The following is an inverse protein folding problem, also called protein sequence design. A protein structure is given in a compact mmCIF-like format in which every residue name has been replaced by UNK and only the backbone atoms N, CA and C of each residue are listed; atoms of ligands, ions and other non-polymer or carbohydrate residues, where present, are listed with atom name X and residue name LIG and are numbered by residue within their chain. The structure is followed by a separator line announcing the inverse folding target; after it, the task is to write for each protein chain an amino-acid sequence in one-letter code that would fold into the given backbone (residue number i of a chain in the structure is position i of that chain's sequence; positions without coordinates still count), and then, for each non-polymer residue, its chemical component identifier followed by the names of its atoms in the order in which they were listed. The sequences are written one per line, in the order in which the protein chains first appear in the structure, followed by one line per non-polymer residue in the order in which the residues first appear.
data_IF_929426714811
#
_entry.id   IF_929426714811
#
_cell.length_a   1.000
_cell.length_b   1.000
_cell.length_c   1.000
_cell.angle_alpha   90.00
_cell.angle_beta   90.00
_cell.angle_gamma   90.00
#
_symmetry.space_group_name_H-M   'P 1'
#
loop_
_entity.id
_entity.type
_entity.pdbx_description
1 polymer ?
#
# COMPACT_ATOMS: atom_id res chain seq x y z
N UNK A 1 17.18 7.64 -56.01
CA UNK A 1 17.27 8.44 -56.40
C UNK A 1 16.27 9.67 -55.85
N UNK A 2 16.92 11.10 -55.24
CA UNK A 2 16.13 11.96 -54.98
C UNK A 2 15.22 12.04 -53.69
N UNK A 3 15.57 12.47 -52.81
CA UNK A 3 15.96 13.27 -51.91
C UNK A 3 15.66 13.57 -50.27
N UNK A 4 16.68 13.96 -49.42
CA UNK A 4 17.20 14.83 -48.71
C UNK A 4 16.52 16.10 -48.41
N UNK A 5 16.00 16.13 -47.17
CA UNK A 5 16.06 17.79 -46.59
C UNK A 5 15.95 17.29 -45.16
N UNK A 6 17.37 17.52 -44.15
CA UNK A 6 17.72 18.35 -43.68
C UNK A 6 16.77 19.47 -42.69
N UNK A 7 17.49 19.02 -41.36
CA UNK A 7 17.51 20.33 -40.61
C UNK A 7 16.15 21.02 -39.94
N UNK A 8 15.94 21.23 -38.37
CA UNK A 8 16.53 21.77 -37.46
C UNK A 8 16.37 21.92 -36.35
N UNK A 9 17.03 21.23 -34.59
CA UNK A 9 16.86 22.40 -33.74
C UNK A 9 15.97 23.37 -33.26
N UNK A 10 15.07 23.18 -32.50
CA UNK A 10 14.52 24.00 -31.33
C UNK A 10 14.53 23.31 -29.94
N UNK A 11 15.53 23.39 -29.21
CA UNK A 11 15.83 23.80 -27.75
C UNK A 11 14.70 25.09 -27.06
N UNK A 12 14.05 24.39 -26.34
CA UNK A 12 13.09 25.20 -25.24
C UNK A 12 12.87 24.74 -23.73
N UNK A 13 14.21 24.59 -22.87
CA UNK A 13 14.70 24.50 -21.83
C UNK A 13 14.16 25.46 -20.91
N UNK A 14 13.10 25.33 -20.55
CA UNK A 14 12.32 26.35 -19.58
C UNK A 14 13.11 26.43 -17.80
N UNK A 15 13.46 27.25 -18.19
CA UNK A 15 14.39 27.41 -16.42
C UNK A 15 13.62 27.93 -15.78
N UNK A 16 13.20 28.30 -14.37
CA UNK A 16 12.63 28.82 -13.56
C UNK A 16 13.76 28.93 -12.42
N UNK A 17 13.61 30.34 -11.48
CA UNK A 17 14.56 30.16 -10.56
C UNK A 17 14.48 29.64 -8.99
N UNK A 18 15.62 29.35 -7.96
CA UNK A 18 15.36 29.00 -6.76
C UNK A 18 15.24 30.10 -6.00
N UNK A 19 14.50 29.69 -5.04
CA UNK A 19 14.83 29.56 -3.56
C UNK A 19 13.70 29.28 -2.35
N UNK A 20 14.31 28.90 -1.31
CA UNK A 20 13.37 27.94 -0.31
C UNK A 20 12.43 29.10 0.66
N UNK A 21 11.62 28.77 0.88
CA UNK A 21 10.52 29.69 1.92
C UNK A 21 10.36 28.68 2.90
N UNK A 22 11.12 29.12 3.92
CA UNK A 22 11.07 28.30 5.53
C UNK A 22 9.90 29.04 5.80
N UNK A 23 8.54 28.39 6.21
CA UNK A 23 7.20 28.27 6.75
C UNK A 23 6.80 27.65 7.97
N UNK A 24 7.35 28.04 8.57
CA UNK A 24 6.49 27.20 10.11
C UNK A 24 5.17 26.98 10.26
N UNK A 25 4.60 25.79 9.99
CA UNK A 25 3.70 25.91 10.00
C UNK A 25 3.42 24.82 11.48
N UNK A 26 2.60 25.30 12.38
CA UNK A 26 1.63 25.34 14.06
C UNK A 26 1.25 23.97 13.28
N UNK A 27 1.45 22.62 13.81
CA UNK A 27 0.27 21.76 13.86
C UNK A 27 -1.46 21.87 15.03
N UNK A 28 -2.13 21.82 14.20
CA UNK A 28 -3.39 22.11 14.94
C UNK A 28 -3.42 20.70 15.98
N UNK A 29 -3.99 21.09 17.22
CA UNK A 29 -4.09 19.93 17.97
C UNK A 29 -5.27 19.20 17.84
N UNK A 30 -5.14 18.33 18.07
CA UNK A 30 -6.51 16.92 17.91
C UNK A 30 -7.09 17.59 19.57
N UNK A 31 -8.56 17.60 19.29
CA UNK A 31 -9.90 17.87 19.94
C UNK A 31 -9.89 16.27 21.77
N UNK A 32 -9.68 16.87 22.87
CA UNK A 32 -10.13 16.17 23.58
C UNK A 32 -11.30 15.99 23.95
N UNK A 33 -11.18 14.00 23.97
CA UNK A 33 -12.65 13.60 24.60
C UNK A 33 -12.12 13.54 26.28
N UNK A 34 -13.06 13.66 26.39
CA UNK A 34 -13.20 13.69 28.21
C UNK A 34 -13.35 12.02 28.75
N UNK A 35 -12.50 11.49 29.62
CA UNK A 35 -12.34 10.48 30.39
C UNK A 35 -12.46 11.19 31.67
N UNK A 36 -13.49 10.62 32.73
CA UNK A 36 -14.23 11.00 33.78
C UNK A 36 -13.24 10.55 35.26
N UNK A 37 -12.79 11.56 35.71
CA UNK A 37 -12.26 11.53 37.07
C UNK A 37 -12.99 11.07 38.10
N UNK A 38 -12.54 9.87 39.15
CA UNK A 38 -13.02 9.34 39.71
C UNK A 38 -12.66 10.05 41.12
N UNK A 39 -13.68 10.91 41.87
CA UNK A 39 -13.50 11.73 43.12
C UNK A 39 -13.15 10.84 44.18
N UNK A 40 -12.21 10.70 44.90
CA UNK A 40 -11.67 10.18 46.21
C UNK A 40 -11.62 11.26 47.40
N UNK A 41 -12.89 11.42 48.27
CA UNK A 41 -13.54 12.01 49.55
C UNK A 41 -12.53 12.10 50.88
N UNK A 42 -11.97 13.57 50.75
CA UNK A 42 -11.75 14.05 51.92
C UNK A 42 -12.30 13.80 53.32
N UNK A 43 -11.69 13.14 54.31
CA UNK A 43 -11.97 12.42 55.97
C UNK A 43 -10.87 12.96 56.53
N UNK A 44 -11.01 14.42 57.73
CA UNK A 44 -10.84 14.25 59.12
C UNK A 44 -9.49 14.12 59.75
N UNK A 45 -8.65 15.30 59.90
CA UNK A 45 -7.85 15.53 61.16
C UNK A 45 -8.14 15.12 62.44
N UNK A 46 -7.71 14.16 63.33
CA UNK A 46 -7.56 14.86 65.01
C UNK A 46 -6.10 13.98 65.32
N UNK A 47 -5.65 15.02 65.99
CA UNK A 47 -4.70 14.46 66.89
C UNK A 47 -3.25 13.30 66.74
N UNK A 48 -2.13 13.88 67.36
CA UNK A 48 -0.97 14.45 67.71
C UNK A 48 -0.57 12.49 68.25
N UNK A 49 0.35 12.12 68.08
CA UNK A 49 1.27 11.31 69.55
C UNK A 49 2.35 10.65 68.45
N UNK A 50 3.35 11.56 69.32
CA UNK A 50 5.17 10.88 69.06
C UNK A 50 5.05 9.76 69.59
N UNK A 51 5.77 8.79 68.43
CA UNK A 51 6.90 7.96 69.46
C UNK A 51 7.91 7.99 68.41
N UNK A 52 9.23 7.42 68.84
CA UNK A 52 10.69 7.19 69.26
C UNK A 52 11.43 6.56 67.24
N UNK A 53 12.11 7.87 67.49
CA UNK A 53 13.20 7.21 66.50
C UNK A 53 14.24 6.05 67.28
N UNK A 54 13.94 4.51 66.38
CA UNK A 54 14.13 3.45 66.10
C UNK A 54 14.52 3.66 64.51
N UNK A 55 15.96 3.38 64.82
CA UNK A 55 16.55 2.85 63.30
C UNK A 55 16.10 1.11 62.70
N UNK A 56 15.81 1.28 61.62
CA UNK A 56 15.55 0.39 60.96
C UNK A 56 15.68 0.57 59.47
N UNK A 57 16.54 1.02 58.82
CA UNK A 57 16.66 1.84 57.35
C UNK A 57 16.47 0.76 56.55
N UNK A 58 15.24 0.16 56.60
CA UNK A 58 15.05 -1.07 55.01
C UNK A 58 15.10 0.19 53.79
N UNK A 59 16.01 -0.01 53.03
CA UNK A 59 16.43 0.37 51.79
C UNK A 59 15.48 -0.09 50.67
N UNK A 60 14.22 0.10 51.00
CA UNK A 60 13.05 -0.34 50.39
C UNK A 60 13.25 0.88 49.04
N UNK A 61 14.28 0.11 48.03
CA UNK A 61 13.77 1.25 46.72
C UNK A 61 12.83 1.72 46.00
N UNK A 62 12.45 3.00 45.61
CA UNK A 62 11.13 3.15 45.63
C UNK A 62 10.42 2.48 44.17
N UNK A 63 8.82 2.82 44.44
CA UNK A 63 8.32 1.75 43.78
C UNK A 63 8.03 1.80 42.27
N UNK A 64 7.89 1.57 41.72
CA UNK A 64 7.95 1.84 40.09
C UNK A 64 6.87 2.92 39.65
N UNK A 65 5.82 3.49 40.40
CA UNK A 65 5.40 4.53 40.19
C UNK A 65 5.61 5.51 41.07
N UNK A 66 6.16 5.54 41.84
CA UNK A 66 7.22 6.86 42.85
C UNK A 66 8.00 7.32 42.03
N UNK A 67 9.34 6.32 41.52
CA UNK A 67 10.07 6.74 40.19
C UNK A 67 10.04 7.24 39.47
N UNK A 68 8.76 6.26 38.58
CA UNK A 68 7.98 7.75 37.44
C UNK A 68 8.00 9.00 37.63
N UNK A 69 6.52 9.41 38.54
CA UNK A 69 6.86 10.37 39.48
C UNK A 69 7.80 11.07 39.81
N UNK A 70 8.66 10.89 40.08
CA UNK A 70 9.67 11.14 40.60
C UNK A 70 10.60 11.48 39.63
N UNK A 71 11.01 11.12 38.51
CA UNK A 71 11.59 10.96 36.89
C UNK A 71 10.86 12.58 36.34
N UNK A 72 9.27 12.49 36.19
CA UNK A 72 8.69 13.40 35.79
C UNK A 72 8.58 14.67 36.58
N UNK A 73 8.92 14.59 37.88
CA UNK A 73 8.92 16.20 38.67
C UNK A 73 9.82 16.37 38.42
N UNK A 74 11.46 15.77 38.27
CA UNK A 74 12.92 15.72 37.84
C UNK A 74 13.21 16.74 36.67
N UNK A 75 12.30 15.89 35.50
CA UNK A 75 12.51 16.44 34.11
C UNK A 75 11.78 17.69 33.84
N UNK A 76 10.62 17.67 34.86
CA UNK A 76 9.61 18.83 34.47
C UNK A 76 8.48 18.78 33.45
N UNK A 77 8.13 17.71 33.33
CA UNK A 77 7.27 17.01 32.13
C UNK A 77 6.89 15.76 32.61
N UNK A 78 5.44 15.47 32.40
CA UNK A 78 4.62 14.25 32.48
C UNK A 78 5.30 13.16 31.15
N UNK A 79 5.64 11.48 31.16
CA UNK A 79 5.98 10.60 30.36
C UNK A 79 4.21 10.69 29.43
N UNK A 80 4.49 10.71 28.05
CA UNK A 80 3.32 10.40 27.42
C UNK A 80 2.88 8.63 27.17
N UNK A 81 1.91 8.34 27.25
CA UNK A 81 1.07 7.31 26.93
C UNK A 81 1.74 6.28 25.71
N UNK A 82 1.43 7.80 24.90
CA UNK A 82 1.11 7.63 23.07
C UNK A 82 2.69 6.54 22.95
N UNK A 83 2.95 6.35 21.86
CA UNK A 83 3.38 5.39 21.10
C UNK A 83 4.35 6.72 20.61
N UNK A 84 5.70 6.56 20.73
CA UNK A 84 6.86 7.26 20.19
C UNK A 84 6.82 7.30 18.46
N UNK A 85 6.65 6.09 17.95
CA UNK A 85 6.56 5.75 16.64
C UNK A 85 5.00 6.80 15.99
N UNK A 86 5.79 7.58 14.98
CA UNK A 86 4.24 7.63 13.96
C UNK A 86 3.78 6.81 13.57
N UNK A 87 2.17 7.23 13.28
CA UNK A 87 1.03 6.38 13.13
C UNK A 87 1.61 6.20 11.43
N UNK A 88 1.63 4.84 10.93
CA UNK A 88 2.12 4.26 9.64
C UNK A 88 1.14 4.95 8.77
N UNK A 89 1.59 5.68 7.76
CA UNK A 89 0.77 6.15 6.47
C UNK A 89 0.51 5.35 5.47
N UNK A 90 -0.47 5.68 4.97
CA UNK A 90 -1.38 4.78 3.64
C UNK A 90 -0.78 4.27 2.37
N UNK A 91 -0.20 2.80 2.12
CA UNK A 91 0.40 2.66 0.93
C UNK A 91 -0.34 2.41 -0.24
N UNK A 92 0.55 2.31 -1.28
CA UNK A 92 -0.62 1.74 -2.48
C UNK A 92 0.70 0.44 -2.71
N UNK A 93 0.19 -0.37 -3.05
CA UNK A 93 0.64 -1.72 -3.46
C UNK A 93 -0.02 -2.29 -4.88
N UNK A 94 1.10 -2.19 -5.71
CA UNK A 94 0.79 -2.47 -7.18
C UNK A 94 1.31 -3.87 -7.06
N UNK A 95 0.52 -4.76 -7.22
CA UNK A 95 0.47 -6.42 -7.73
C UNK A 95 0.52 -6.59 -9.12
N UNK A 96 1.62 -6.61 -9.41
CA UNK A 96 1.66 -7.36 -10.97
C UNK A 96 2.58 -8.57 -11.20
N UNK A 97 2.63 -9.26 -12.50
CA UNK A 97 3.54 -10.55 -13.13
C UNK A 97 2.90 -10.62 -14.02
N UNK A 98 3.77 -11.70 -14.68
CA UNK A 98 3.16 -12.27 -15.90
C UNK A 98 1.87 -12.92 -15.83
N UNK A 99 1.03 -13.57 -16.67
CA UNK A 99 0.19 -14.27 -16.95
C UNK A 99 0.34 -15.76 -16.20
N UNK A 100 -0.80 -16.18 -15.63
CA UNK A 100 -0.35 -17.19 -15.27
C UNK A 100 0.22 -17.65 -13.69
N UNK A 101 0.88 -16.83 -13.06
CA UNK A 101 1.25 -16.71 -11.79
C UNK A 101 0.76 -16.69 -10.83
N UNK A 102 -0.58 -16.90 -11.15
CA UNK A 102 -1.31 -16.91 -9.59
C UNK A 102 -1.82 -15.72 -8.64
N UNK A 103 -1.89 -14.39 -9.46
CA UNK A 103 -2.24 -13.26 -9.15
C UNK A 103 -3.31 -12.96 -8.45
N UNK A 104 -4.63 -13.30 -8.92
CA UNK A 104 -5.81 -13.70 -8.33
C UNK A 104 -5.90 -14.32 -7.39
N UNK A 105 -5.03 -15.28 -7.10
CA UNK A 105 -5.58 -16.22 -6.01
C UNK A 105 -4.44 -15.63 -4.55
N UNK A 106 -3.10 -14.71 -4.80
CA UNK A 106 -2.79 -14.24 -4.11
C UNK A 106 -3.57 -13.22 -3.21
N UNK A 107 -3.78 -12.72 -4.15
CA UNK A 107 -5.14 -11.27 -3.79
C UNK A 107 -6.14 -11.92 -3.01
N UNK A 108 -6.57 -12.53 -3.49
CA UNK A 108 -7.81 -13.30 -2.65
C UNK A 108 -7.57 -13.67 -1.55
N UNK A 109 -6.59 -14.57 -1.18
CA UNK A 109 -5.99 -14.77 -0.25
C UNK A 109 -5.43 -13.86 0.92
N UNK A 110 -4.78 -12.98 0.61
CA UNK A 110 -4.46 -12.02 1.11
C UNK A 110 -5.84 -11.10 1.62
N UNK A 111 -6.83 -10.84 0.86
CA UNK A 111 -7.48 -10.40 1.49
C UNK A 111 -8.37 -11.12 3.07
N UNK A 112 -8.24 -12.12 2.91
CA UNK A 112 -9.11 -13.43 3.73
C UNK A 112 -8.18 -12.90 5.13
N UNK A 113 -6.66 -12.70 5.32
CA UNK A 113 -5.56 -13.07 6.03
C UNK A 113 -5.40 -11.16 6.66
N UNK A 114 -5.44 -10.19 5.91
CA UNK A 114 -5.10 -9.59 6.05
C UNK A 114 -6.45 -7.85 6.14
N UNK A 115 -6.29 -7.58 7.42
CA UNK A 115 -7.53 -6.01 7.24
C UNK A 115 -6.84 -5.03 6.99
N UNK A 116 -7.51 -4.02 6.48
CA UNK A 116 -7.01 -3.04 5.93
C UNK A 116 -6.58 -2.33 5.50
N UNK A 117 -6.72 -3.27 3.97
CA UNK A 117 -6.68 -3.43 2.80
C UNK A 117 -7.91 -3.10 1.85
N UNK A 118 -8.25 -2.05 0.84
CA UNK A 118 -8.62 -1.93 0.11
C UNK A 118 -8.41 -2.49 -1.66
N UNK A 119 -8.83 -3.40 -1.98
CA UNK A 119 -8.47 -4.05 -3.08
C UNK A 119 -8.96 -3.17 -4.66
N UNK A 120 -8.92 -2.51 -4.80
CA UNK A 120 -9.05 -1.53 -5.96
C UNK A 120 -10.04 -2.53 -7.26
N UNK A 121 -11.52 -2.53 -7.42
CA UNK A 121 -12.11 -2.79 -8.23
C UNK A 121 -11.38 -2.45 -9.75
N UNK A 122 -11.33 -2.78 -10.52
CA UNK A 122 -10.24 -2.50 -12.21
C UNK A 122 -11.95 -2.29 -12.94
N UNK A 123 -12.23 -1.05 -13.46
CA UNK A 123 -12.82 -1.13 -14.82
C UNK A 123 -12.37 -2.25 -15.70
N UNK A 124 -13.12 -2.55 -16.75
CA UNK A 124 -12.81 -2.87 -17.69
C UNK A 124 -14.27 -3.29 -19.24
N UNK A 125 -13.89 -3.61 -20.34
CA UNK A 125 -14.41 -3.44 -21.23
C UNK A 125 -14.91 -4.84 -22.03
N UNK A 126 -14.28 -5.98 -21.22
CA UNK A 126 -14.43 -6.90 -21.49
C UNK A 126 -15.86 -7.87 -21.52
N UNK A 127 -16.10 -8.83 -21.89
CA UNK A 127 -17.83 -9.30 -21.65
C UNK A 127 -16.79 -9.81 -20.21
N UNK A 128 -18.58 -10.18 -19.38
CA UNK A 128 -18.03 -11.12 -17.92
C UNK A 128 -18.27 -12.45 -18.22
N UNK A 129 -17.42 -12.86 -17.50
CA UNK A 129 -17.42 -14.48 -17.54
C UNK A 129 -18.19 -15.07 -16.37
N UNK A 130 -18.46 -16.86 -16.72
CA UNK A 130 -19.70 -17.18 -16.00
C UNK A 130 -18.87 -17.21 -14.75
N UNK A 131 -19.54 -16.92 -13.62
CA UNK A 131 -19.19 -17.15 -12.22
C UNK A 131 -18.38 -15.23 -11.56
N UNK A 132 -18.43 -14.37 -12.40
CA UNK A 132 -17.44 -13.32 -12.37
C UNK A 132 -19.26 -12.90 -11.69
N UNK A 133 -19.05 -11.49 -11.25
CA UNK A 133 -20.01 -10.51 -10.26
C UNK A 133 -19.29 -8.88 -10.70
N UNK A 134 -19.98 -8.45 -11.50
CA UNK A 134 -20.31 -6.92 -11.62
C UNK A 134 -20.11 -5.86 -10.37
N UNK A 135 -18.70 -5.00 -10.16
CA UNK A 135 -18.64 -4.76 -8.91
C UNK A 135 -17.57 -5.51 -7.86
N UNK A 136 -17.19 -6.04 -7.92
CA UNK A 136 -16.43 -7.12 -7.42
C UNK A 136 -15.75 -7.49 -7.61
N UNK A 137 -15.36 -8.32 -9.40
CA UNK A 137 -14.36 -8.98 -9.71
C UNK A 137 -13.72 -7.99 -10.73
N UNK A 138 -14.79 -6.83 -11.48
CA UNK A 138 -14.68 -6.26 -12.43
C UNK A 138 -15.36 -5.17 -12.40
N UNK A 139 -15.30 -3.99 -12.92
CA UNK A 139 -16.56 -2.72 -13.21
C UNK A 139 -16.81 -3.36 -14.84
N UNK A 140 -17.56 -4.18 -15.11
CA UNK A 140 -17.71 -4.27 -16.47
C UNK A 140 -18.60 -3.35 -16.88
N UNK A 141 -17.66 -2.58 -18.07
CA UNK A 141 -19.01 -1.10 -18.98
C UNK A 141 -18.37 -1.25 -20.08
N UNK A 142 -19.63 -0.89 -20.79
CA UNK A 142 -19.57 -0.98 -22.31
C UNK A 142 -17.97 0.17 -22.87
N UNK A 143 -17.60 -0.40 -24.24
CA UNK A 143 -16.09 0.60 -24.82
C UNK A 143 -16.31 2.24 -24.81
N UNK A 144 -17.88 2.39 -24.88
CA UNK A 144 -18.21 3.87 -24.67
C UNK A 144 -18.38 4.61 -23.17
N UNK A 145 -18.77 3.72 -22.84
CA UNK A 145 -18.78 4.15 -20.85
C UNK A 145 -17.12 4.46 -20.64
N UNK A 146 -16.15 3.33 -20.85
CA UNK A 146 -14.75 3.13 -20.78
C UNK A 146 -14.14 4.56 -21.17
N UNK A 147 -14.55 4.71 -22.76
CA UNK A 147 -13.80 6.01 -23.30
C UNK A 147 -14.27 7.41 -22.36
N UNK A 148 -15.60 7.39 -22.32
CA UNK A 148 -16.36 8.31 -21.43
C UNK A 148 -15.29 8.60 -19.76
N UNK A 149 -14.97 7.36 -19.13
CA UNK A 149 -14.29 7.01 -18.15
C UNK A 149 -12.83 7.80 -18.18
N UNK A 150 -12.10 7.83 -19.62
CA UNK A 150 -10.72 8.50 -19.92
C UNK A 150 -11.12 9.54 -20.14
N UNK A 151 -11.86 10.47 -21.08
CA UNK A 151 -12.30 11.18 -21.07
C UNK A 151 -12.66 12.64 -20.04
N UNK A 152 -13.21 12.13 -19.27
CA UNK A 152 -13.75 12.81 -17.32
C UNK A 152 -12.57 12.79 -16.81
N UNK A 153 -11.08 11.79 -17.45
CA UNK A 153 -10.19 11.69 -15.99
C UNK A 153 -10.34 11.02 -14.83
N UNK A 154 -11.16 9.80 -14.70
CA UNK A 154 -11.70 9.18 -13.97
C UNK A 154 -10.77 8.03 -13.51
N UNK A 155 -10.46 7.70 -14.58
CA UNK A 155 -9.18 6.78 -14.46
C UNK A 155 -7.58 7.02 -14.19
N UNK A 156 -7.35 6.86 -12.73
CA UNK A 156 -5.68 7.21 -12.77
C UNK A 156 -4.35 6.25 -14.16
N UNK A 157 -5.10 5.26 -14.45
CA UNK A 157 -4.41 4.56 -15.38
C UNK A 157 -4.98 3.77 -16.07
N UNK A 158 -4.99 3.35 -17.18
CA UNK A 158 -5.90 2.22 -18.52
C UNK A 158 -4.93 2.19 -19.39
N UNK A 159 -4.88 0.84 -19.78
CA UNK A 159 -4.39 -0.14 -21.02
C UNK A 159 -5.33 -0.93 -21.79
N UNK A 160 -5.07 -1.10 -23.04
CA UNK A 160 -5.16 -2.13 -23.49
C UNK A 160 -4.93 -2.95 -23.82
N UNK A 161 -5.39 -4.38 -23.20
CA UNK A 161 -4.70 -5.93 -22.98
C UNK A 161 -5.55 -6.72 -23.32
N UNK A 162 -4.60 -7.59 -24.27
CA UNK A 162 -5.03 -8.71 -25.07
C UNK A 162 -6.73 -8.65 -26.11
N UNK A 163 -6.17 -6.75 -26.32
CA UNK A 163 -7.63 -5.76 -27.28
C UNK A 163 -8.88 -5.58 -25.79
N UNK A 164 -8.67 -5.87 -24.79
CA UNK A 164 -9.88 -5.58 -24.16
C UNK A 164 -9.05 -4.22 -22.88
N UNK A 165 -9.87 -2.87 -22.75
CA UNK A 165 -9.54 -1.58 -22.18
C UNK A 165 -9.90 -2.28 -20.79
N UNK A 166 -8.50 -1.94 -19.91
CA UNK A 166 -8.80 -2.21 -18.65
C UNK A 166 -7.99 -0.47 -17.87
N UNK A 167 -8.66 -0.28 -16.75
CA UNK A 167 -8.60 1.02 -15.89
C UNK A 167 -8.94 0.67 -14.42
N UNK A 168 -7.74 1.95 -13.90
CA UNK A 168 -8.10 1.83 -12.18
C UNK A 168 -8.47 3.40 -11.81
N UNK A 169 -9.86 2.95 -11.35
CA UNK A 169 -10.95 4.14 -11.19
C UNK A 169 -10.31 4.99 -9.88
N UNK A 170 -10.21 6.56 -10.19
CA UNK A 170 -9.48 7.29 -9.00
C UNK A 170 -10.07 6.92 -7.31
N UNK A 171 -11.80 7.17 -7.81
CA UNK A 171 -12.45 7.45 -7.13
C UNK A 171 -12.59 6.28 -5.51
N UNK A 172 -12.13 5.53 -5.73
CA UNK A 172 -11.79 4.01 -4.92
C UNK A 172 -10.53 4.30 -4.47
N UNK A 173 -9.47 4.61 -4.90
CA UNK A 173 -8.43 4.91 -4.00
C UNK A 173 -8.98 6.43 -3.57
N UNK A 174 -9.32 6.99 -3.43
CA UNK A 174 -9.10 8.44 -2.86
C UNK A 174 -10.18 8.07 -1.86
N UNK A 175 -11.13 7.59 -1.95
CA UNK A 175 -12.20 6.95 -0.82
C UNK A 175 -11.72 6.18 0.34
N UNK A 176 -11.50 5.23 -0.03
CA UNK A 176 -10.42 4.48 0.78
C UNK A 176 -9.29 4.31 1.56
N UNK A 177 -7.91 5.22 1.08
CA UNK A 177 -7.26 5.79 1.28
C UNK A 177 -7.54 6.75 2.63
N UNK A 178 -8.84 7.70 2.16
CA UNK A 178 -9.48 8.60 3.42
C UNK A 178 -9.82 7.93 4.73
N UNK A 179 -10.08 6.77 4.75
CA UNK A 179 -10.59 5.70 5.74
C UNK A 179 -10.02 5.19 6.41
N UNK A 180 -8.43 5.25 5.99
CA UNK A 180 -7.36 4.64 6.94
C UNK A 180 -6.60 3.72 6.20
N UNK A 181 -7.66 2.99 5.10
CA UNK A 181 -6.79 1.43 4.12
C UNK A 181 -6.00 2.01 3.53
N UNK A 182 -4.96 0.88 3.10
CA UNK A 182 -3.98 0.69 2.50
C UNK A 182 -3.87 0.28 0.97
N UNK A 183 -3.92 0.49 0.02
CA UNK A 183 -4.81 -0.05 -1.39
C UNK A 183 -3.93 -0.49 -2.50
N UNK A 184 -4.60 -2.21 -3.04
CA UNK A 184 -4.21 -2.86 -3.19
C UNK A 184 -4.39 -3.13 -4.48
N UNK A 185 -3.57 -2.38 -5.82
CA UNK A 185 -4.02 -2.40 -7.13
C UNK A 185 -3.23 -3.57 -8.35
N UNK A 186 -4.33 -4.27 -8.81
CA UNK A 186 -4.10 -5.60 -9.27
C UNK A 186 -4.09 -5.18 -11.05
N UNK A 187 -2.63 -4.84 -11.56
CA UNK A 187 -2.55 -4.45 -12.93
C UNK A 187 -1.61 -5.71 -13.54
N UNK A 188 -1.84 -5.30 -15.32
CA UNK A 188 -0.88 -6.12 -16.16
C UNK A 188 0.90 -5.23 -16.23
N UNK A 189 1.71 -5.73 -16.94
CA UNK A 189 3.18 -4.90 -16.80
C UNK A 189 2.97 -3.78 -17.34
N UNK A 190 2.36 -3.51 -18.26
CA UNK A 190 2.12 -2.25 -18.65
C UNK A 190 1.60 -1.35 -18.01
N UNK A 191 -0.11 -1.87 -17.62
CA UNK A 191 -0.24 -0.95 -16.23
C UNK A 191 0.12 -0.41 -15.00
N UNK A 192 1.26 -1.49 -14.41
CA UNK A 192 2.52 -1.51 -13.63
C UNK A 192 3.63 -0.26 -14.09
N UNK A 193 3.52 -0.33 -15.45
CA UNK A 193 4.85 0.50 -15.81
C UNK A 193 4.22 1.95 -15.72
N UNK A 194 2.96 2.21 -16.41
CA UNK A 194 2.13 3.67 -15.94
C UNK A 194 1.86 4.24 -14.98
N UNK A 195 1.32 2.92 -13.58
CA UNK A 195 1.78 3.61 -12.31
C UNK A 195 2.87 3.42 -11.81
N UNK A 196 4.19 3.39 -12.35
CA UNK A 196 5.12 3.64 -11.91
C UNK A 196 5.71 5.03 -12.83
N UNK A 197 5.39 5.39 -13.57
CA UNK A 197 5.38 6.72 -13.88
C UNK A 197 4.74 7.86 -13.40
N UNK A 198 3.43 7.67 -12.48
CA UNK A 198 2.57 8.30 -11.88
C UNK A 198 3.19 8.50 -10.84
N UNK A 199 3.33 7.19 -9.58
CA UNK A 199 3.17 7.29 -8.37
C UNK A 199 4.94 7.22 -8.20
N UNK A 200 5.70 6.62 -9.39
CA UNK A 200 7.24 6.54 -8.92
C UNK A 200 7.50 5.95 -7.66
N UNK A 201 8.29 6.48 -6.77
CA UNK A 201 8.55 6.42 -5.29
C UNK A 201 7.51 6.29 -4.34
N UNK A 202 6.77 6.49 -4.98
CA UNK A 202 5.11 6.63 -3.55
C UNK A 202 4.34 5.39 -3.34
N UNK A 203 4.21 4.52 -4.50
CA UNK A 203 3.96 3.28 -4.24
C UNK A 203 5.42 1.89 -4.14
N UNK A 204 4.40 0.96 -3.78
CA UNK A 204 5.23 -0.40 -3.45
C UNK A 204 4.81 -0.85 -4.40
N UNK A 205 5.86 -1.95 -5.71
CA UNK A 205 5.49 -2.14 -6.51
C UNK A 205 6.24 -3.96 -6.16
N UNK A 206 5.05 -4.76 -6.53
CA UNK A 206 6.08 -6.31 -6.26
C UNK A 206 5.59 -7.33 -7.51
N UNK A 207 6.28 -7.83 -7.76
CA UNK A 207 6.15 -8.46 -9.02
C UNK A 207 6.01 -10.49 -8.24
N UNK A 208 5.19 -10.52 -8.88
CA UNK A 208 4.62 -12.25 -9.24
C UNK A 208 5.31 -13.33 -10.09
N UNK A 209 5.83 -13.62 -9.40
CA UNK A 209 6.64 -14.71 -10.69
C UNK A 209 6.30 -16.87 -9.95
N UNK A 210 5.94 -17.55 -10.75
CA UNK A 210 6.02 -18.90 -10.61
C UNK A 210 7.48 -19.47 -9.90
N UNK A 211 7.76 -20.88 -9.39
CA UNK A 211 8.47 -21.46 -8.93
C UNK A 211 9.99 -21.23 -10.56
N UNK A 212 9.49 -21.93 -11.66
CA UNK A 212 9.56 -21.64 -12.72
C UNK A 212 9.22 -21.26 -14.07
N UNK A 213 10.06 -21.22 -15.22
CA UNK A 213 8.99 -21.08 -16.42
C UNK A 213 8.46 -22.11 -17.07
N UNK A 214 8.89 -23.60 -16.25
CA UNK A 214 8.40 -24.49 -16.55
C UNK A 214 6.98 -24.80 -16.07
N UNK A 215 6.64 -24.21 -14.64
CA UNK A 215 5.67 -24.23 -14.04
C UNK A 215 4.40 -22.88 -14.12
N UNK A 216 5.16 -21.90 -14.66
CA UNK A 216 4.48 -21.09 -15.37
C UNK A 216 3.44 -21.34 -16.47
N UNK A 217 4.28 -21.82 -17.55
CA UNK A 217 3.74 -22.92 -18.82
C UNK A 217 2.60 -23.86 -18.47
N UNK A 218 3.59 -24.51 -17.24
CA UNK A 218 2.01 -25.55 -16.71
C UNK A 218 0.85 -25.12 -16.40
N UNK A 219 1.22 -24.19 -15.62
CA UNK A 219 -0.40 -23.08 -15.38
C UNK A 219 -1.20 -22.74 -16.33
N UNK A 220 -0.50 -22.08 -17.48
CA UNK A 220 -1.32 -21.65 -18.57
C UNK A 220 -2.20 -22.64 -19.22
N UNK A 221 -1.46 -24.17 -19.31
CA UNK A 221 -2.20 -25.01 -20.12
C UNK A 221 -3.30 -25.93 -19.13
N UNK A 222 -2.72 -25.81 -17.92
CA UNK A 222 -4.29 -26.25 -17.09
C UNK A 222 -5.36 -25.77 -17.38
N UNK A 223 -5.19 -24.32 -17.80
CA UNK A 223 -6.59 -23.58 -17.72
C UNK A 223 -7.30 -24.03 -18.73
N UNK A 224 -7.19 -24.82 -19.99
CA UNK A 224 -7.78 -25.62 -20.71
C UNK A 224 -8.83 -24.78 -21.53
N UNK A 225 -8.79 -23.37 -21.78
CA UNK A 225 -9.88 -22.88 -22.27
C UNK A 225 -9.48 -22.27 -23.80
N UNK A 226 -8.42 -22.83 -23.97
CA UNK A 226 -7.46 -21.79 -25.05
C UNK A 226 -7.00 -22.92 -26.37
N UNK A 227 -7.09 -22.54 -27.39
CA UNK A 227 -6.71 -23.08 -29.11
C UNK A 227 -4.70 -22.85 -28.67
N UNK A 228 -4.45 -23.64 -29.46
CA UNK A 228 -2.76 -23.83 -29.28
C UNK A 228 -1.96 -22.82 -29.75
N UNK A 229 -2.86 -21.56 -30.32
CA UNK A 229 -2.09 -20.08 -31.34
C UNK A 229 -2.48 -19.40 -30.06
N UNK A 230 -3.43 -19.78 -29.03
CA UNK A 230 -3.50 -18.39 -28.02
C UNK A 230 -2.43 -18.83 -27.03
N UNK A 231 -2.71 -20.28 -26.67
CA UNK A 231 -1.59 -20.47 -25.80
C UNK A 231 -0.56 -20.15 -26.14
N UNK A 232 0.22 -20.30 -27.39
CA UNK A 232 1.75 -20.38 -28.15
C UNK A 232 1.80 -18.77 -27.61
N UNK A 233 0.70 -17.81 -27.83
CA UNK A 233 1.07 -16.24 -27.86
C UNK A 233 1.24 -15.81 -25.95
N UNK A 234 -0.09 -16.64 -25.28
CA UNK A 234 0.58 -15.95 -24.15
C UNK A 234 1.58 -16.71 -23.43
N UNK A 235 2.37 -17.57 -23.83
CA UNK A 235 3.36 -18.26 -23.08
C UNK A 235 4.55 -17.80 -23.73
N UNK A 236 4.61 -17.06 -24.82
CA UNK A 236 5.49 -15.91 -25.80
C UNK A 236 5.45 -14.61 -24.69
N UNK A 237 4.03 -14.37 -24.64
CA UNK A 237 4.17 -12.72 -23.58
C UNK A 237 4.68 -13.26 -22.46
N UNK A 238 4.11 -13.95 -21.65
CA UNK A 238 4.66 -14.23 -20.37
C UNK A 238 6.21 -14.24 -20.38
N UNK A 239 7.12 -14.72 -21.09
CA UNK A 239 8.43 -14.67 -20.94
C UNK A 239 9.08 -13.12 -21.09
N UNK A 240 8.23 -12.02 -21.98
CA UNK A 240 8.56 -10.93 -21.90
C UNK A 240 8.24 -10.02 -21.01
N UNK A 241 7.02 -10.54 -20.14
CA UNK A 241 6.50 -9.79 -18.72
C UNK A 241 7.82 -9.94 -17.86
N UNK A 242 8.27 -11.33 -18.01
CA UNK A 242 9.39 -11.56 -16.91
C UNK A 242 10.51 -10.51 -17.01
N UNK A 243 10.74 -10.35 -18.69
CA UNK A 243 11.81 -9.58 -18.26
C UNK A 243 11.67 -8.22 -17.86
N UNK A 244 10.70 -7.24 -17.45
CA UNK A 244 10.19 -6.37 -17.26
C UNK A 244 10.29 -6.44 -15.18
N UNK A 245 11.18 -7.42 -14.66
CA UNK A 245 11.23 -7.88 -13.24
C UNK A 245 11.65 -6.75 -12.82
N UNK A 246 12.99 -6.14 -13.66
CA UNK A 246 13.84 -5.41 -12.74
C UNK A 246 13.45 -3.65 -12.56
N UNK A 247 11.97 -3.40 -13.01
CA UNK A 247 11.18 -2.74 -12.66
C UNK A 247 10.41 -2.30 -11.70
N UNK A 248 10.45 -3.53 -10.55
CA UNK A 248 9.58 -3.59 -9.18
C UNK A 248 10.15 -3.72 -8.27
N UNK A 249 9.99 -3.05 -6.85
CA UNK A 249 10.81 -2.98 -5.99
C UNK A 249 11.05 -4.63 -5.58
N UNK A 250 9.84 -5.61 -5.18
CA UNK A 250 9.95 -6.72 -5.07
C UNK A 250 10.01 -7.32 -5.48
N UNK A 251 10.32 -8.87 -5.45
CA UNK A 251 10.18 -9.88 -6.17
C UNK A 251 9.48 -11.36 -5.14
N UNK A 252 8.22 -11.65 -5.19
CA UNK A 252 7.78 -12.51 -4.82
C UNK A 252 7.41 -14.16 -5.67
N UNK A 253 7.65 -15.12 -4.96
CA UNK A 253 7.48 -16.24 -5.65
C UNK A 253 6.50 -17.23 -5.15
N UNK A 254 5.58 -17.28 -6.13
CA UNK A 254 4.42 -18.25 -5.75
C UNK A 254 4.43 -19.36 -6.32
N UNK A 255 4.89 -20.32 -5.62
CA UNK A 255 5.07 -21.69 -5.75
C UNK A 255 4.04 -22.67 -5.83
N UNK A 256 3.57 -23.79 -6.87
CA UNK A 256 3.00 -24.71 -6.64
C UNK A 256 2.73 -25.60 -4.96
N UNK A 257 1.36 -25.05 -4.70
CA UNK A 257 1.40 -25.92 -3.02
C UNK A 257 1.54 -24.75 -2.15
N UNK A 258 2.07 -23.42 -2.20
CA UNK A 258 2.58 -22.86 -0.96
C UNK A 258 2.31 -21.54 -1.29
N UNK A 259 0.79 -21.03 -1.61
CA UNK A 259 -0.18 -20.01 -1.88
C UNK A 259 0.64 -19.41 -0.08
N UNK A 260 0.58 -19.32 1.00
CA UNK A 260 0.21 -19.12 2.01
C UNK A 260 1.90 -18.40 2.15
N UNK A 261 3.22 -19.39 1.25
CA UNK A 261 4.18 -18.85 1.76
C UNK A 261 4.24 -17.11 0.76
N UNK A 262 3.89 -17.10 -0.19
CA UNK A 262 3.69 -16.16 -0.91
C UNK A 262 2.85 -14.77 -0.57
N UNK A 263 1.82 -15.03 0.14
CA UNK A 263 0.90 -13.96 0.47
C UNK A 263 1.73 -13.60 2.45
N UNK A 264 2.31 -15.08 2.95
CA UNK A 264 3.32 -14.13 4.38
C UNK A 264 4.22 -13.50 3.56
N UNK A 265 4.86 -13.16 2.27
CA UNK A 265 5.75 -12.59 2.21
C UNK A 265 5.58 -11.47 1.81
N UNK A 266 4.01 -10.98 0.92
CA UNK A 266 3.69 -9.86 0.73
C UNK A 266 3.05 -9.12 1.69
N UNK A 267 2.71 -9.86 3.27
CA UNK A 267 2.51 -9.32 4.46
C UNK A 267 3.81 -8.49 5.19
N UNK A 268 5.03 -9.19 4.55
CA UNK A 268 6.11 -8.81 5.44
C UNK A 268 6.50 -7.95 4.72
N UNK A 269 6.20 -7.35 3.50
CA UNK A 269 6.86 -6.38 2.61
C UNK A 269 5.65 -5.25 3.28
N UNK A 270 4.66 -5.27 3.17
CA UNK A 270 3.69 -4.08 3.67
C UNK A 270 4.21 -4.08 5.29
N UNK A 271 4.76 -4.22 6.30
CA UNK A 271 4.91 -4.60 7.27
C UNK A 271 6.46 -3.27 7.22
N UNK A 272 7.10 -3.94 6.69
CA UNK A 272 8.73 -3.48 6.20
C UNK A 272 8.21 -1.95 5.94
N UNK A 273 7.13 -1.63 4.94
CA UNK A 273 7.45 -0.13 4.26
C UNK A 273 6.49 0.36 5.40
N UNK A 274 5.34 0.17 6.00
CA UNK A 274 5.18 0.69 7.06
C UNK A 274 5.62 0.98 8.18
N UNK A 275 6.84 0.37 8.27
CA UNK A 275 8.06 0.58 9.34
C UNK A 275 9.13 1.57 9.15
N UNK A 276 8.81 2.25 8.08
CA UNK A 276 10.12 2.97 7.37
C UNK A 276 9.85 4.38 8.25
N UNK A 277 11.11 4.71 8.61
CA UNK A 277 10.82 6.30 9.36
C UNK A 277 10.97 7.19 8.52
N UNK A 278 11.11 7.05 6.94
CA UNK A 278 10.32 7.92 5.85
C UNK A 278 9.73 7.28 5.14
N UNK A 279 8.35 7.42 5.68
CA UNK A 279 7.84 6.68 5.10
C UNK A 279 6.73 7.12 3.67
N UNK A 280 6.47 6.30 3.17
CA UNK A 280 5.74 7.15 1.32
C UNK A 280 4.88 7.99 1.57
N UNK A 281 4.64 8.94 1.38
CA UNK A 281 3.30 9.85 1.20
C UNK A 281 2.90 9.73 -0.64
N UNK A 282 1.56 9.10 -0.56
CA UNK A 282 0.91 9.00 -1.60
C UNK A 282 -0.18 10.26 -1.98
N UNK A 283 0.24 10.35 -3.10
CA UNK A 283 -0.88 12.04 -3.55
C UNK A 283 -1.09 11.26 -5.49
N UNK A 284 -2.85 11.20 -4.97
CA UNK A 284 -3.40 11.19 -6.14
C UNK A 284 -4.78 12.05 -6.26
#
# INVERSE_FOLDING_TARGET
MIRKLCSSSFSRSIIFPNKPIFISRSFPQPLLRHSSALSYSSLKMTDTQIPDKSSSSSNQSPTKPESLRSLEFQLGSSFTADPIIPPPNQIVIVISGPSGVGKDAVINKLREVREGLHFVVTATSRPMRPGEVDGKDYFFVSRDQFLSMVENEELLEYALVYGEYKGIPKKQIQEFMAKGEDIVLRVDIQGAQTLRRILGNSAVFIFLVAESELAMVERLIDRKTESQEELLVRVATAREEVRHLKNFDYVVVNAKGRLDDAVNRVESIIDAEKSKVHQRIVRI
#
